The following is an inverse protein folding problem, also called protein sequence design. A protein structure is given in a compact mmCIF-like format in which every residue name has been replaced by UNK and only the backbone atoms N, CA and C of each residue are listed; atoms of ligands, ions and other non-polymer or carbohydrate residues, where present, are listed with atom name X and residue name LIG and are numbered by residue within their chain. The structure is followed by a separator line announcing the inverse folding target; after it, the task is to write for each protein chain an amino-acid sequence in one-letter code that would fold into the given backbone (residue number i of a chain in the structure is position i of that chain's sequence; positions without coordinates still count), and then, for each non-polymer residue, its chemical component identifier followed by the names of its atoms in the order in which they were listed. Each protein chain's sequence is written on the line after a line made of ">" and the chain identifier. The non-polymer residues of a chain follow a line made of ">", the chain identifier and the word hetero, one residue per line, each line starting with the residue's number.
data_IF_820281769715
#
_entry.id   IF_820281769715
#
_cell.length_a   1.000
_cell.length_b   1.000
_cell.length_c   1.000
_cell.angle_alpha   90.00
_cell.angle_beta   90.00
_cell.angle_gamma   90.00
#
_symmetry.space_group_name_H-M   'P 1'
#
loop_
_entity.id
_entity.type
_entity.pdbx_description
1 polymer ?
#
# COMPACT_ATOMS: atom_id res chain seq x y z
N UNK A 1 9.75 17.28 -67.09
CA UNK A 1 10.30 16.03 -66.59
C UNK A 1 10.26 15.88 -64.69
N UNK A 2 10.01 15.39 -63.89
CA UNK A 2 9.77 15.31 -62.68
C UNK A 2 10.70 14.95 -61.68
N UNK A 3 11.35 15.53 -60.95
CA UNK A 3 12.72 15.39 -60.11
C UNK A 3 12.28 13.90 -59.14
N UNK A 4 13.33 13.16 -58.81
CA UNK A 4 13.58 12.56 -57.61
C UNK A 4 14.95 12.41 -56.66
N UNK A 5 15.50 13.23 -56.59
CA UNK A 5 16.68 13.39 -55.42
C UNK A 5 16.47 12.68 -54.12
N UNK A 6 16.79 11.50 -53.63
CA UNK A 6 15.96 10.97 -52.27
C UNK A 6 17.54 10.57 -51.37
N UNK A 7 17.21 12.27 -50.54
CA UNK A 7 18.43 12.62 -49.82
C UNK A 7 17.49 11.56 -48.43
N UNK A 8 18.47 10.24 -47.91
CA UNK A 8 18.23 9.51 -46.87
C UNK A 8 18.75 10.26 -45.97
N UNK A 9 17.79 11.22 -44.66
CA UNK A 9 18.03 11.10 -43.51
C UNK A 9 18.19 10.16 -42.51
N UNK A 10 19.46 9.72 -42.43
CA UNK A 10 19.51 9.14 -40.90
C UNK A 10 19.11 9.87 -39.92
N UNK A 11 17.66 9.48 -39.27
CA UNK A 11 17.23 9.97 -38.03
C UNK A 11 18.20 9.21 -37.24
N UNK A 12 19.10 9.70 -36.36
CA UNK A 12 20.14 9.31 -34.87
C UNK A 12 18.93 10.11 -33.58
N UNK A 13 17.97 8.81 -33.47
CA UNK A 13 17.63 8.38 -32.13
C UNK A 13 18.48 8.87 -30.90
N UNK A 14 18.09 9.47 -30.36
CA UNK A 14 18.92 9.86 -28.74
C UNK A 14 18.40 9.03 -28.08
N UNK A 15 18.61 7.95 -27.59
CA UNK A 15 18.08 7.41 -26.60
C UNK A 15 18.31 7.75 -25.20
N UNK A 16 17.54 8.72 -24.60
CA UNK A 16 17.57 9.18 -22.99
C UNK A 16 17.41 8.27 -22.61
N UNK A 17 18.24 7.86 -21.42
CA UNK A 17 18.10 6.85 -20.19
C UNK A 17 16.92 7.18 -19.73
N UNK A 18 15.67 6.67 -19.52
CA UNK A 18 14.44 7.19 -18.46
C UNK A 18 15.32 6.59 -17.01
N UNK A 19 15.76 8.02 -16.48
CA UNK A 19 15.85 7.07 -14.63
C UNK A 19 14.25 6.55 -14.01
N UNK A 20 14.44 5.70 -13.89
CA UNK A 20 12.96 5.22 -13.52
C UNK A 20 13.22 5.18 -12.01
N UNK A 21 12.89 6.53 -11.62
CA UNK A 21 11.92 7.15 -10.33
C UNK A 21 11.35 5.89 -9.15
N UNK A 22 12.36 5.51 -9.00
CA UNK A 22 11.37 4.67 -8.04
C UNK A 22 10.81 5.37 -6.89
N UNK A 23 9.33 5.38 -6.85
CA UNK A 23 8.48 6.23 -5.82
C UNK A 23 8.63 5.09 -5.01
N UNK A 24 8.97 5.18 -3.65
CA UNK A 24 8.83 4.42 -2.42
C UNK A 24 7.35 4.45 -2.04
N UNK A 25 6.59 4.23 -2.42
CA UNK A 25 4.98 4.11 -1.74
C UNK A 25 5.23 3.99 -0.20
N UNK A 26 4.81 4.93 0.49
CA UNK A 26 5.01 5.02 1.58
C UNK A 26 3.60 4.23 2.36
N UNK A 27 3.41 3.54 2.74
CA UNK A 27 2.33 3.11 3.09
C UNK A 27 1.70 3.86 4.49
N UNK A 28 0.60 4.16 4.36
CA UNK A 28 -0.43 4.61 5.50
C UNK A 28 -0.43 3.92 6.63
N UNK A 29 -0.22 2.49 7.10
CA UNK A 29 -0.33 1.69 8.33
C UNK A 29 0.97 0.81 7.90
N UNK A 30 1.08 0.60 9.79
CA UNK A 30 2.69 -0.49 9.93
C UNK A 30 2.58 -1.68 8.78
N UNK A 31 3.48 -1.73 8.53
CA UNK A 31 3.68 -2.93 7.79
C UNK A 31 3.70 -4.61 9.07
N UNK A 32 2.68 -5.21 8.54
CA UNK A 32 3.03 -6.28 8.96
C UNK A 32 2.32 -6.54 10.80
N UNK A 33 0.68 -5.33 10.49
CA UNK A 33 0.20 -5.33 12.44
C UNK A 33 -1.54 -4.89 11.38
N UNK A 34 -1.82 -5.66 12.10
CA UNK A 34 -3.41 -5.71 11.92
C UNK A 34 -3.83 -5.21 13.60
N UNK A 35 -4.65 -4.49 13.90
CA UNK A 35 -5.58 -4.55 15.13
C UNK A 35 -7.25 -5.50 14.78
N UNK A 36 -6.87 -6.49 15.84
CA UNK A 36 -8.40 -7.22 16.13
C UNK A 36 -8.91 -6.63 16.95
N UNK A 37 -10.59 -6.56 17.52
CA UNK A 37 -11.22 -7.12 18.17
C UNK A 37 -11.85 -8.24 17.79
N UNK A 38 -11.72 -9.00 19.56
CA UNK A 38 -12.41 -10.50 19.28
C UNK A 38 -13.71 -10.35 19.70
N UNK A 39 -14.81 -11.14 19.64
CA UNK A 39 -16.18 -10.99 19.78
C UNK A 39 -16.19 -11.37 21.31
N UNK A 40 -16.60 -10.57 21.85
CA UNK A 40 -16.58 -10.45 23.69
C UNK A 40 -17.31 -12.34 23.78
N UNK A 41 -16.21 -13.09 24.65
CA UNK A 41 -16.55 -14.19 25.30
C UNK A 41 -18.08 -13.53 26.56
N UNK A 42 -18.49 -14.30 26.78
CA UNK A 42 -19.13 -13.99 28.46
C UNK A 42 -17.70 -14.15 29.27
N UNK A 43 -17.82 -12.74 29.99
CA UNK A 43 -16.72 -12.03 31.26
C UNK A 43 -15.41 -11.79 30.81
N UNK A 44 -15.27 -12.06 29.46
CA UNK A 44 -14.01 -11.27 28.85
C UNK A 44 -14.09 -9.82 28.51
N UNK A 45 -12.87 -9.23 28.75
CA UNK A 45 -12.99 -7.88 28.93
C UNK A 45 -13.31 -7.88 26.67
N UNK A 46 -13.51 -6.60 26.33
CA UNK A 46 -13.69 -6.52 25.14
C UNK A 46 -11.88 -5.94 23.94
N UNK A 47 -11.29 -6.40 24.11
CA UNK A 47 -9.68 -5.84 24.34
C UNK A 47 -9.43 -6.27 22.60
N UNK A 48 -9.14 -5.11 22.21
CA UNK A 48 -8.28 -4.76 20.70
C UNK A 48 -6.96 -4.75 21.02
N UNK A 49 -6.48 -6.63 20.31
CA UNK A 49 -5.11 -6.59 20.04
C UNK A 49 -4.76 -6.08 18.84
N UNK A 50 -2.92 -5.96 18.80
CA UNK A 50 -2.29 -6.00 17.73
C UNK A 50 -1.72 -7.77 17.74
N UNK A 51 -1.94 -7.69 16.24
CA UNK A 51 -1.35 -8.88 15.48
C UNK A 51 -0.46 -8.52 14.49
N UNK A 52 1.07 -9.56 14.56
CA UNK A 52 1.38 -9.31 13.65
C UNK A 52 1.44 -10.40 12.63
N UNK A 53 1.21 -10.31 10.96
CA UNK A 53 0.71 -10.63 10.17
C UNK A 53 2.33 -10.58 8.96
N UNK A 54 2.17 -11.74 8.42
CA UNK A 54 2.66 -11.56 7.03
C UNK A 54 2.46 -10.62 6.00
N UNK A 55 0.81 -10.60 5.97
CA UNK A 55 0.57 -9.76 4.48
C UNK A 55 -0.80 -9.18 5.05
N UNK A 56 -0.90 -7.62 5.57
CA UNK A 56 -2.02 -7.06 6.37
C UNK A 56 -2.87 -7.11 5.27
N UNK A 57 -3.24 -7.21 3.70
CA UNK A 57 -4.32 -7.27 2.92
C UNK A 57 -5.22 -8.59 3.46
N UNK A 58 -4.01 -9.67 3.15
CA UNK A 58 -4.88 -11.33 3.44
C UNK A 58 -5.34 -11.13 4.61
N UNK A 59 -4.71 -10.32 5.76
CA UNK A 59 -4.67 -11.01 6.95
C UNK A 59 -6.27 -10.50 7.38
N UNK A 60 -6.31 -8.83 7.06
CA UNK A 60 -7.44 -8.50 6.80
C UNK A 60 -8.94 -9.04 6.21
N UNK A 61 -8.74 -9.38 5.09
CA UNK A 61 -9.73 -10.11 5.05
C UNK A 61 -10.03 -11.64 5.06
N UNK A 62 -8.97 -12.30 5.69
CA UNK A 62 -9.17 -14.05 6.11
C UNK A 62 -10.21 -13.52 7.84
N UNK A 63 -9.35 -12.50 8.34
CA UNK A 63 -10.03 -12.24 10.23
C UNK A 63 -11.50 -11.65 10.08
N UNK A 64 -11.53 -10.81 9.05
CA UNK A 64 -13.24 -10.25 9.20
C UNK A 64 -13.79 -11.45 8.27
N UNK A 65 -13.67 -12.48 7.85
CA UNK A 65 -14.54 -13.62 7.46
C UNK A 65 -14.51 -14.86 8.78
N UNK A 66 -13.62 -14.27 10.09
CA UNK A 66 -13.52 -15.25 11.10
C UNK A 66 -15.14 -14.75 12.08
N UNK A 67 -16.36 -15.63 12.40
CA UNK A 67 -16.79 -15.19 13.30
C UNK A 67 -16.60 -15.00 14.55
N UNK A 68 -14.77 -15.27 15.43
CA UNK A 68 -15.17 -14.88 16.85
C UNK A 68 -14.49 -13.84 16.39
N UNK A 69 -14.11 -13.23 15.44
CA UNK A 69 -13.72 -11.64 14.90
C UNK A 69 -14.79 -10.56 14.85
N UNK A 70 -14.91 -9.65 15.66
CA UNK A 70 -15.62 -8.56 15.82
C UNK A 70 -15.31 -7.48 14.77
N UNK A 71 -14.01 -7.27 14.66
CA UNK A 71 -13.74 -5.84 14.03
C UNK A 71 -11.95 -6.39 13.70
N UNK A 72 -11.74 -6.23 12.58
CA UNK A 72 -10.42 -6.26 12.03
C UNK A 72 -9.78 -5.21 11.40
N UNK A 73 -8.87 -4.55 11.38
CA UNK A 73 -8.67 -3.27 10.36
C UNK A 73 -6.43 -3.45 10.25
N UNK A 74 -6.46 -2.57 9.44
CA UNK A 74 -4.71 -2.57 9.41
C UNK A 74 -4.48 -1.50 10.38
N UNK A 75 -3.21 -1.65 11.31
CA UNK A 75 -2.75 -0.68 12.34
C UNK A 75 -2.28 0.70 11.62
N UNK A 76 -3.19 1.67 11.78
CA UNK A 76 -2.61 2.81 10.82
C UNK A 76 -1.78 4.07 11.54
N UNK A 77 -0.99 4.40 10.46
CA UNK A 77 0.65 4.99 11.27
C UNK A 77 -0.49 6.75 11.93
N UNK A 78 -0.02 6.82 12.87
CA UNK A 78 -0.48 8.53 13.35
C UNK A 78 0.63 9.18 13.64
N UNK A 79 0.02 10.42 13.04
CA UNK A 79 1.30 12.02 12.79
C UNK A 79 0.71 12.73 13.92
N UNK A 80 1.66 12.74 15.00
CA UNK A 80 1.06 14.65 15.61
C UNK A 80 1.20 15.71 14.87
N UNK A 81 0.20 16.55 14.69
CA UNK A 81 0.10 17.68 14.03
C UNK A 81 1.27 18.88 15.29
N UNK A 82 2.00 19.25 14.51
CA UNK A 82 2.68 20.21 15.13
C UNK A 82 2.44 21.56 14.91
N UNK A 83 0.96 22.00 14.16
CA UNK A 83 0.48 23.23 14.31
C UNK A 83 -0.56 23.64 14.89
N UNK A 84 -0.59 24.54 15.74
CA UNK A 84 -1.58 24.35 16.71
C UNK A 84 -2.88 25.11 15.95
N UNK A 85 -4.08 24.90 16.15
CA UNK A 85 -5.31 25.43 15.70
C UNK A 85 -5.83 26.88 15.49
#
# INVERSE_FOLDING_TARGET
>A
MLRLFFVFIFALVVVTPVAAQTVEQELEYVPNEVLVKWANLPGGAADVAVVQVDDVATAVDVLAADPRVEYVEPNYRRFISLVPD
#
